data_IF_020176223636
#
_entry.id   IF_020176223636
#
_cell.length_a   1.000
_cell.length_b   1.000
_cell.length_c   1.000
_cell.angle_alpha   90.00
_cell.angle_beta   90.00
_cell.angle_gamma   90.00
#
_symmetry.space_group_name_H-M   'P 1'
#
loop_
_entity.id
_entity.type
_entity.pdbx_description
1 polymer ?
#
# COMPACT_ATOMS: atom_id res chain seq x y z
N UNK A 1 -12.32 5.57 -8.18
CA UNK A 1 -11.50 3.89 -7.49
C UNK A 1 -10.13 4.32 -6.85
N UNK A 2 -9.63 4.49 -5.65
CA UNK A 2 -8.34 4.60 -4.82
C UNK A 2 -7.28 3.99 -5.87
N UNK A 3 -5.84 4.24 -5.49
CA UNK A 3 -4.76 3.47 -5.94
C UNK A 3 -4.01 3.69 -4.63
N UNK A 4 -3.31 2.08 -4.75
CA UNK A 4 -2.91 2.19 -3.57
C UNK A 4 -1.32 1.95 -4.03
N UNK A 5 -0.43 2.23 -3.28
CA UNK A 5 1.20 1.92 -3.56
C UNK A 5 1.45 0.87 -2.75
N UNK A 6 1.81 -0.58 -3.26
CA UNK A 6 2.62 -1.58 -2.41
C UNK A 6 4.32 -1.54 -2.81
N UNK A 7 4.63 -1.46 -2.05
CA UNK A 7 6.05 -2.38 -2.25
C UNK A 7 6.32 -3.39 -1.26
N UNK A 8 7.00 -4.42 -2.36
CA UNK A 8 7.45 -5.32 -2.08
C UNK A 8 9.11 -5.48 -1.16
N UNK A 9 8.63 -6.16 -0.04
CA UNK A 9 9.70 -6.25 1.05
C UNK A 9 11.50 -6.78 0.34
N UNK A 10 10.89 -8.25 -0.53
CA UNK A 10 11.92 -9.11 -0.92
C UNK A 10 12.37 -8.47 -2.05
N UNK A 11 11.71 -7.93 -2.81
CA UNK A 11 11.99 -7.49 -4.49
C UNK A 11 12.44 -5.69 -4.67
N UNK A 12 12.04 -5.62 -3.76
CA UNK A 12 12.33 -3.45 -3.44
C UNK A 12 11.39 -3.01 -4.38
N UNK A 13 10.80 -3.69 -4.90
CA UNK A 13 9.63 -3.01 -6.42
C UNK A 13 9.03 -2.66 -5.86
N UNK A 14 7.90 -1.51 -6.40
CA UNK A 14 7.37 -0.86 -6.22
C UNK A 14 6.06 -1.20 -6.99
N UNK A 15 4.28 -1.06 -6.54
CA UNK A 15 3.63 -1.77 -7.57
C UNK A 15 2.34 -0.92 -7.35
N UNK A 16 1.29 -0.13 -8.06
CA UNK A 16 0.17 0.28 -8.04
C UNK A 16 -0.62 -1.12 -8.07
N UNK A 17 -1.70 -0.54 -7.00
CA UNK A 17 -2.92 -1.64 -6.75
C UNK A 17 -3.97 -0.73 -6.89
N UNK A 18 -5.05 -0.69 -7.53
CA UNK A 18 -6.63 -0.25 -7.35
C UNK A 18 -7.23 -1.26 -7.01
N UNK A 19 -7.92 -0.85 -5.61
CA UNK A 19 -7.86 -1.75 -4.57
C UNK A 19 -9.21 -0.78 -3.79
N UNK A 20 -10.28 -1.87 -3.25
CA UNK A 20 -11.23 -1.19 -2.69
C UNK A 20 -10.90 -0.93 -1.02
N UNK A 21 -11.33 -0.20 -0.17
CA UNK A 21 -11.10 -0.11 1.39
C UNK A 21 -11.07 -1.47 1.57
N UNK A 22 -12.14 -1.96 1.92
CA UNK A 22 -12.07 -3.49 2.09
C UNK A 22 -11.18 -4.58 1.88
N UNK A 23 -10.50 -4.60 0.47
CA UNK A 23 -9.70 -5.16 -0.24
C UNK A 23 -7.79 -4.66 0.51
N UNK A 24 -7.60 -3.65 0.77
CA UNK A 24 -6.70 -3.11 1.71
C UNK A 24 -6.63 -3.35 3.04
N UNK A 25 -7.80 -3.48 3.24
CA UNK A 25 -7.85 -3.87 5.09
C UNK A 25 -7.89 -5.72 5.15
N UNK A 26 -8.70 -6.60 4.05
CA UNK A 26 -8.13 -7.60 4.28
C UNK A 26 -6.63 -8.34 3.88
N UNK A 27 -5.71 -7.09 2.76
CA UNK A 27 -4.54 -7.68 2.87
C UNK A 27 -3.61 -7.42 4.10
N UNK A 28 -4.13 -6.10 4.91
CA UNK A 28 -3.24 -5.85 5.70
C UNK A 28 -3.50 -7.22 6.68
N UNK A 29 -4.74 -7.23 6.86
CA UNK A 29 -5.15 -8.37 7.87
C UNK A 29 -4.84 -9.61 7.95
N UNK A 30 -4.47 -10.19 6.33
CA UNK A 30 -4.04 -11.18 5.86
C UNK A 30 -2.86 -11.44 6.10
N UNK A 31 -1.92 -10.40 5.67
CA UNK A 31 -0.44 -10.89 6.00
C UNK A 31 -0.08 -11.52 4.88
N UNK A 32 -0.58 -11.54 3.38
CA UNK A 32 -0.14 -12.57 2.93
C UNK A 32 -0.71 -11.82 1.21
N UNK A 33 -0.38 -10.50 0.88
CA UNK A 33 -0.46 -10.22 -0.28
C UNK A 33 0.60 -10.70 -0.91
N UNK A 34 0.52 -11.49 -1.97
CA UNK A 34 1.69 -12.34 -2.89
C UNK A 34 1.98 -11.25 -3.99
N UNK A 35 3.60 -11.08 -4.13
CA UNK A 35 4.03 -10.11 -5.11
C UNK A 35 4.04 -10.89 -5.96
N UNK A 36 3.41 -10.10 -7.79
CA UNK A 36 3.20 -10.80 -8.77
C UNK A 36 4.93 -11.71 -9.56
N UNK A 37 5.97 -10.35 -8.76
CA UNK A 37 7.41 -10.47 -9.47
C UNK A 37 8.06 -11.92 -8.48
N UNK A 38 7.71 -12.09 -7.34
CA UNK A 38 8.41 -12.72 -6.54
C UNK A 38 8.04 -13.99 -5.84
N UNK A 39 6.30 -14.13 -6.00
CA UNK A 39 5.69 -15.09 -4.82
C UNK A 39 5.91 -14.89 -3.63
N UNK A 40 6.31 -13.86 -2.76
CA UNK A 40 6.46 -13.39 -1.64
C UNK A 40 5.41 -13.05 -1.06
N UNK A 41 4.92 -13.52 -0.09
CA UNK A 41 3.97 -12.90 1.05
C UNK A 41 4.08 -12.21 1.66
N UNK A 42 5.09 -11.32 1.77
CA UNK A 42 5.43 -9.80 2.38
C UNK A 42 5.81 -9.07 1.54
N UNK A 43 4.39 -8.05 1.50
CA UNK A 43 4.42 -6.76 0.83
C UNK A 43 3.89 -5.79 1.56
N UNK A 44 4.23 -4.42 1.43
CA UNK A 44 3.70 -3.31 2.49
C UNK A 44 3.22 -2.66 1.87
N UNK A 45 2.07 -1.59 1.98
CA UNK A 45 1.65 -0.62 1.29
C UNK A 45 2.19 0.56 1.84
N UNK A 46 3.02 1.17 0.48
CA UNK A 46 3.53 2.28 0.67
C UNK A 46 2.39 3.55 0.78
N UNK A 47 1.81 3.58 2.07
CA UNK A 47 1.07 4.69 2.58
C UNK A 47 1.34 6.05 2.24
N UNK A 48 1.75 7.08 1.16
CA UNK A 48 2.05 8.55 1.24
C UNK A 48 1.74 9.11 2.06
N UNK A 49 2.50 9.56 3.26
CA UNK A 49 1.95 10.06 4.47
C UNK A 49 1.76 12.03 3.76
N UNK A 50 -0.03 11.86 3.88
CA UNK A 50 -0.60 12.69 3.53
C UNK A 50 -0.20 13.70 4.27
N UNK A 51 1.01 14.66 4.09
CA UNK A 51 0.91 15.67 4.95
C UNK A 51 -0.45 17.23 4.67
N UNK A 52 -1.15 17.12 5.48
CA UNK A 52 -2.03 18.05 5.70
C UNK A 52 -0.84 19.41 5.86
N UNK A 53 -0.56 20.30 5.15
CA UNK A 53 -0.14 21.46 5.57
C UNK A 53 -1.21 22.26 5.91
N UNK A 54 -1.93 22.49 7.36
CA UNK A 54 -2.67 23.42 7.71
C UNK A 54 -1.90 24.65 7.96
N UNK A 55 -2.24 26.03 7.53
CA UNK A 55 -1.50 27.47 7.32
C UNK A 55 -2.22 27.56 8.75
N UNK A 56 -1.73 28.22 9.47
CA UNK A 56 -2.27 28.42 10.57
C UNK A 56 -2.84 30.06 10.21
N UNK A 57 -4.26 29.57 10.51
CA UNK A 57 -5.16 30.98 10.23
C UNK A 57 -4.95 31.85 11.46
N UNK A 58 -4.51 32.86 11.29
CA UNK A 58 -3.95 33.64 11.85
C UNK A 58 -4.92 34.69 13.00
#
# INVERSE_FOLDING_TARGET
MPTYEYRCLRCKKVFDMVLSIAEHERLKKKRTSKCPKCGSSRVEPQIANFLVQTSKKS
#
